data_IF_018230006453
#
_entry.id   IF_018230006453
#
_cell.length_a   1.000
_cell.length_b   1.000
_cell.length_c   1.000
_cell.angle_alpha   90.00
_cell.angle_beta   90.00
_cell.angle_gamma   90.00
#
_symmetry.space_group_name_H-M   'P 1'
#
loop_
_entity.id
_entity.type
_entity.pdbx_description
1 polymer ?
#
# COMPACT_ATOMS: atom_id res chain seq x y z
N UNK A 1 8.57 9.39 -33.91
CA UNK A 1 8.62 7.91 -34.09
C UNK A 1 7.66 7.05 -33.85
N UNK A 2 7.14 6.62 -35.37
CA UNK A 2 6.03 5.99 -35.51
C UNK A 2 6.32 4.83 -36.90
N UNK A 3 7.61 4.28 -36.48
CA UNK A 3 8.07 3.13 -37.44
C UNK A 3 8.52 2.59 -36.50
N UNK A 4 8.03 0.63 -36.94
CA UNK A 4 8.26 -0.18 -36.04
C UNK A 4 7.43 -1.41 -36.83
N UNK A 5 9.13 -2.72 -36.33
CA UNK A 5 8.23 -3.82 -36.89
C UNK A 5 8.49 -4.86 -35.92
N UNK A 6 7.60 -5.62 -35.99
CA UNK A 6 8.00 -6.74 -34.91
C UNK A 6 8.56 -8.41 -35.92
N UNK A 7 8.91 -9.01 -35.30
CA UNK A 7 9.88 -10.18 -35.70
C UNK A 7 8.70 -11.45 -35.34
N UNK A 8 9.06 -12.31 -36.15
CA UNK A 8 8.28 -13.46 -36.54
C UNK A 8 8.93 -14.38 -35.51
N UNK A 9 7.80 -15.63 -35.77
CA UNK A 9 8.69 -16.92 -34.57
C UNK A 9 9.82 -17.14 -35.23
N UNK A 10 10.50 -16.88 -36.53
CA UNK A 10 11.58 -17.44 -37.09
C UNK A 10 13.09 -16.51 -37.08
N UNK A 11 12.56 -14.93 -36.48
CA UNK A 11 13.45 -13.80 -36.27
C UNK A 11 13.83 -12.81 -37.35
N UNK A 12 12.32 -13.10 -38.48
CA UNK A 12 12.46 -11.98 -39.39
C UNK A 12 11.89 -10.92 -39.50
N UNK A 13 12.01 -9.42 -39.90
CA UNK A 13 11.52 -8.12 -39.66
C UNK A 13 11.52 -7.95 -40.91
N UNK A 14 10.51 -6.95 -41.01
CA UNK A 14 10.61 -5.47 -42.47
C UNK A 14 10.72 -4.28 -42.22
N UNK A 15 11.27 -3.42 -41.83
CA UNK A 15 11.45 -2.34 -41.43
C UNK A 15 11.20 -1.52 -42.71
N UNK A 16 10.54 -0.69 -43.09
CA UNK A 16 10.82 0.36 -44.01
C UNK A 16 11.86 1.96 -43.77
N UNK A 17 12.99 2.32 -43.81
CA UNK A 17 13.38 3.78 -43.43
C UNK A 17 13.39 4.89 -44.29
N UNK A 18 13.18 5.72 -43.73
CA UNK A 18 13.21 7.19 -44.77
C UNK A 18 14.87 7.37 -45.69
N UNK A 19 14.80 7.69 -47.05
CA UNK A 19 15.91 8.30 -47.92
C UNK A 19 16.90 8.34 -46.74
N UNK A 20 18.34 7.95 -46.42
CA UNK A 20 19.12 8.72 -45.64
C UNK A 20 19.88 7.61 -44.38
N UNK A 21 18.97 6.43 -44.41
CA UNK A 21 19.12 5.80 -43.17
C UNK A 21 18.70 6.27 -41.53
N UNK A 22 18.83 5.17 -40.81
CA UNK A 22 18.75 5.56 -39.59
C UNK A 22 19.05 4.69 -38.19
N UNK A 23 18.91 4.92 -37.17
CA UNK A 23 19.75 3.95 -36.00
C UNK A 23 18.10 3.43 -35.52
N UNK A 24 18.43 1.90 -36.09
CA UNK A 24 17.45 0.75 -35.43
C UNK A 24 17.85 0.46 -34.00
N UNK A 25 17.03 0.60 -33.10
CA UNK A 25 17.30 -0.30 -31.73
C UNK A 25 16.28 -1.32 -31.48
N UNK A 26 17.16 -2.93 -31.80
CA UNK A 26 16.15 -4.29 -31.49
C UNK A 26 16.35 -4.37 -30.33
N UNK A 27 14.97 -4.94 -29.50
CA UNK A 27 14.79 -5.14 -28.21
C UNK A 27 14.49 -6.71 -28.45
N UNK A 28 14.68 -7.51 -27.49
CA UNK A 28 13.77 -8.90 -26.97
C UNK A 28 13.31 -8.61 -25.50
N UNK A 29 12.37 -9.60 -24.77
CA UNK A 29 12.32 -9.71 -23.53
C UNK A 29 13.17 -10.53 -22.94
N UNK A 30 13.94 -10.19 -21.98
CA UNK A 30 15.32 -11.01 -21.49
C UNK A 30 16.62 -10.81 -22.10
N UNK A 31 16.38 -10.40 -23.32
CA UNK A 31 17.78 -10.23 -23.70
C UNK A 31 18.18 -8.56 -23.98
N UNK A 32 19.59 -8.16 -24.42
CA UNK A 32 20.60 -6.83 -24.26
C UNK A 32 19.80 -6.47 -25.52
N UNK A 33 19.15 -5.10 -25.47
CA UNK A 33 19.03 -4.19 -26.65
C UNK A 33 20.52 -3.97 -27.53
N UNK A 34 20.25 -3.89 -28.83
CA UNK A 34 21.42 -3.65 -30.18
C UNK A 34 21.01 -2.63 -30.74
N UNK A 35 21.75 -1.45 -30.92
CA UNK A 35 22.00 -0.40 -31.49
C UNK A 35 22.90 -0.34 -32.68
N UNK A 36 21.89 0.13 -33.94
CA UNK A 36 22.84 -0.05 -35.60
C UNK A 36 22.57 0.84 -35.60
N UNK A 37 23.40 1.73 -36.12
CA UNK A 37 23.12 2.85 -37.47
C UNK A 37 23.07 2.01 -39.14
N UNK A 38 22.20 2.30 -39.62
CA UNK A 38 21.85 1.50 -40.72
C UNK A 38 21.96 2.62 -42.31
N UNK A 39 22.68 2.60 -42.82
CA UNK A 39 22.89 3.35 -44.02
C UNK A 39 22.55 3.02 -45.66
N UNK A 40 22.31 1.62 -45.43
CA UNK A 40 21.87 1.38 -47.04
C UNK A 40 20.91 -0.17 -46.96
N UNK A 41 20.16 0.16 -47.95
CA UNK A 41 18.92 -1.09 -48.02
C UNK A 41 19.69 -2.85 -47.96
N UNK A 42 18.97 -3.50 -47.21
CA UNK A 42 19.84 -5.06 -47.70
C UNK A 42 19.39 -5.64 -45.87
N UNK A 43 20.05 -6.74 -46.32
CA UNK A 43 19.73 -7.87 -44.93
C UNK A 43 20.50 -7.04 -43.96
N UNK A 44 19.81 -6.72 -42.58
CA UNK A 44 20.84 -7.03 -41.84
C UNK A 44 20.41 -7.94 -40.47
N UNK A 45 21.34 -8.59 -39.77
CA UNK A 45 21.35 -9.52 -38.97
C UNK A 45 21.92 -8.64 -37.54
N UNK A 46 21.05 -9.34 -36.59
CA UNK A 46 21.18 -8.78 -35.58
C UNK A 46 20.95 -9.90 -34.32
N UNK A 47 22.33 -10.33 -33.75
CA UNK A 47 22.45 -11.06 -32.86
C UNK A 47 22.42 -10.65 -31.25
N UNK A 48 21.17 -10.75 -30.47
CA UNK A 48 21.24 -10.42 -29.21
C UNK A 48 21.74 -11.16 -28.04
N UNK A 49 22.50 -10.73 -27.54
CA UNK A 49 23.25 -11.29 -25.94
C UNK A 49 22.10 -11.37 -25.04
N UNK A 50 22.73 -12.56 -24.41
CA UNK A 50 21.22 -12.56 -23.67
C UNK A 50 22.04 -11.85 -22.66
N UNK A 51 20.48 -11.27 -21.72
CA UNK A 51 20.67 -10.07 -20.63
C UNK A 51 21.02 -10.69 -19.38
N UNK A 52 22.34 -11.25 -19.03
CA UNK A 52 22.95 -11.65 -17.73
C UNK A 52 22.68 -10.40 -17.39
N UNK A 53 21.86 -9.52 -17.08
CA UNK A 53 21.53 -8.51 -16.07
C UNK A 53 20.83 -9.30 -14.93
N UNK A 54 21.97 -9.92 -13.88
CA UNK A 54 21.17 -10.12 -12.86
C UNK A 54 20.77 -9.10 -11.98
N UNK A 55 19.84 -8.50 -12.04
CA UNK A 55 19.61 -6.95 -11.85
C UNK A 55 20.46 -6.73 -10.20
N UNK A 56 21.79 -6.62 -10.10
CA UNK A 56 21.84 -5.87 -9.12
C UNK A 56 21.02 -5.11 -8.24
N UNK A 57 20.28 -5.85 -7.62
CA UNK A 57 19.34 -4.78 -6.57
C UNK A 57 20.06 -4.10 -5.58
N UNK A 58 20.22 -2.57 -5.85
CA UNK A 58 20.70 -1.82 -4.72
C UNK A 58 19.96 -1.97 -3.30
N UNK A 59 20.21 -2.33 -2.02
CA UNK A 59 19.52 -2.42 -1.00
C UNK A 59 19.84 -0.89 -0.19
N UNK A 60 18.97 -0.24 0.07
CA UNK A 60 19.71 0.97 1.36
C UNK A 60 19.77 -0.41 2.92
N UNK A 61 20.99 -0.09 3.36
CA UNK A 61 20.73 -1.01 4.61
C UNK A 61 21.78 0.08 5.65
N UNK A 62 21.40 0.53 6.77
CA UNK A 62 21.74 1.35 7.90
C UNK A 62 22.09 3.30 6.84
N UNK A 63 23.05 3.75 6.42
CA UNK A 63 23.10 4.63 6.13
C UNK A 63 24.28 4.41 4.64
N UNK A 64 24.20 3.39 4.11
CA UNK A 64 24.91 2.48 2.76
C UNK A 64 23.88 1.95 2.23
N UNK A 65 24.58 2.18 0.71
CA UNK A 65 23.83 1.07 0.08
C UNK A 65 24.79 -0.29 -0.44
N UNK A 66 23.92 -1.29 0.02
CA UNK A 66 24.47 -3.13 -0.58
C UNK A 66 23.79 -3.61 -1.74
N UNK A 67 24.37 -3.86 -2.56
CA UNK A 67 23.86 -5.31 -3.23
C UNK A 67 23.23 -6.39 -2.42
N UNK A 68 22.17 -6.31 -2.75
CA UNK A 68 21.32 -7.53 -1.71
C UNK A 68 21.77 -8.70 -1.87
N UNK A 69 22.62 -9.29 -3.03
CA UNK A 69 23.05 -10.55 -3.26
C UNK A 69 24.24 -10.51 -1.67
N UNK A 70 25.09 -9.51 -1.47
CA UNK A 70 26.08 -9.27 -0.63
C UNK A 70 25.41 -9.31 1.63
N UNK A 71 24.26 -9.23 0.82
CA UNK A 71 23.67 -9.11 2.55
C UNK A 71 23.27 -10.45 3.27
N UNK A 72 24.57 -10.82 3.98
CA UNK A 72 24.46 -11.98 4.92
C UNK A 72 23.41 -11.50 5.91
N UNK A 73 22.22 -10.63 6.05
CA UNK A 73 21.35 -11.07 7.04
C UNK A 73 19.89 -11.85 6.15
N UNK A 74 19.22 -11.57 7.06
CA UNK A 74 17.33 -11.89 6.82
C UNK A 74 16.74 -10.78 6.51
N UNK A 75 16.27 -10.62 5.52
CA UNK A 75 15.75 -9.12 5.03
C UNK A 75 14.39 -9.13 4.15
N UNK A 76 13.82 -8.80 3.91
CA UNK A 76 12.85 -9.37 2.98
C UNK A 76 12.44 -7.45 2.17
N UNK A 77 12.21 -7.75 0.97
CA UNK A 77 12.21 -6.30 0.28
C UNK A 77 10.98 -6.56 -0.36
N UNK A 78 9.91 -5.71 -0.07
CA UNK A 78 8.99 -5.41 -1.15
C UNK A 78 8.80 -4.01 -1.87
N UNK A 79 9.28 -4.49 -3.58
CA UNK A 79 9.08 -3.46 -4.73
C UNK A 79 8.06 -2.31 -4.76
N UNK A 80 8.31 -1.36 -5.62
CA UNK A 80 7.41 -0.50 -5.85
C UNK A 80 6.21 -0.92 -6.84
N UNK A 81 6.23 -1.78 -7.66
CA UNK A 81 5.47 -2.98 -8.19
C UNK A 81 4.46 -3.59 -7.98
N UNK A 82 4.80 -4.00 -6.48
CA UNK A 82 4.32 -4.90 -5.85
C UNK A 82 3.26 -3.92 -5.04
N UNK A 83 3.64 -3.14 -4.40
CA UNK A 83 3.11 -1.99 -3.41
C UNK A 83 1.62 -1.34 -4.68
N UNK A 84 2.18 -1.23 -5.73
CA UNK A 84 1.42 -0.65 -7.13
C UNK A 84 0.40 -1.65 -7.41
N UNK A 85 0.18 -2.90 -7.27
CA UNK A 85 -0.57 -4.02 -7.40
C UNK A 85 -0.95 -4.52 -6.80
N UNK A 86 -1.15 -3.98 -5.49
CA UNK A 86 -2.03 -4.11 -4.07
C UNK A 86 -2.51 -2.61 -3.50
N UNK A 87 -2.25 -1.19 -4.13
CA UNK A 87 -2.70 -0.12 -4.11
C UNK A 87 -3.72 -0.04 -2.99
N UNK A 88 -2.63 -0.23 -1.71
CA UNK A 88 -2.93 0.24 -0.10
C UNK A 88 -3.45 1.65 -0.04
N UNK A 89 -4.19 2.00 1.00
CA UNK A 89 -4.44 3.03 1.36
C UNK A 89 -3.45 3.55 2.51
N UNK A 90 -2.53 2.64 3.21
CA UNK A 90 -1.18 2.99 3.80
C UNK A 90 0.01 2.26 3.50
N UNK A 91 1.02 2.53 3.66
CA UNK A 91 2.22 1.91 3.29
C UNK A 91 2.64 0.44 4.12
N UNK A 92 2.24 0.65 5.42
CA UNK A 92 2.36 -0.66 6.26
C UNK A 92 1.71 -1.75 5.55
N UNK A 93 0.44 -1.59 4.92
CA UNK A 93 -0.36 -2.58 4.27
C UNK A 93 0.32 -3.31 2.88
N UNK A 94 1.31 -3.05 2.57
CA UNK A 94 1.63 -3.17 0.96
C UNK A 94 2.65 -4.52 1.80
N UNK A 95 3.40 -4.75 3.26
CA UNK A 95 4.23 -5.46 3.36
C UNK A 95 3.09 -6.75 4.01
N UNK A 96 2.04 -6.60 3.95
CA UNK A 96 1.25 -7.73 4.57
C UNK A 96 1.23 -9.09 3.75
N UNK A 97 1.73 -10.14 4.25
CA UNK A 97 1.39 -11.52 3.22
C UNK A 97 2.81 -11.46 2.21
N UNK A 98 3.60 -10.42 2.23
CA UNK A 98 4.51 -9.93 1.07
C UNK A 98 6.27 -10.09 1.73
N UNK A 99 6.22 -10.02 2.74
CA UNK A 99 7.45 -10.01 4.07
C UNK A 99 7.24 -11.19 4.85
N UNK A 100 8.42 -11.96 4.74
CA UNK A 100 8.14 -13.68 5.32
C UNK A 100 8.64 -13.33 7.15
N UNK A 101 7.78 -13.89 7.75
CA UNK A 101 8.24 -13.19 9.35
C UNK A 101 7.72 -12.12 9.59
N UNK A 102 6.63 -11.56 8.77
CA UNK A 102 6.23 -9.97 9.14
C UNK A 102 4.72 -10.15 9.45
N UNK A 103 3.67 -10.00 10.42
CA UNK A 103 2.68 -9.89 10.56
C UNK A 103 2.01 -8.72 10.55
N UNK A 104 1.01 -8.08 9.78
CA UNK A 104 0.19 -6.55 10.07
C UNK A 104 -0.96 -7.34 10.86
N UNK A 105 -1.44 -6.56 11.19
CA UNK A 105 -2.57 -6.91 12.00
C UNK A 105 -3.74 -5.54 11.57
N UNK A 106 -4.61 -4.98 10.90
CA UNK A 106 -5.40 -3.77 10.53
C UNK A 106 -6.40 -3.81 11.15
N UNK A 107 -6.64 -2.56 11.47
CA UNK A 107 -7.92 -1.59 12.34
C UNK A 107 -9.07 -1.75 11.46
N UNK A 108 -10.37 -1.83 12.13
CA UNK A 108 -11.51 -1.51 11.39
C UNK A 108 -11.84 -0.24 10.88
N UNK A 109 -11.13 1.16 11.29
CA UNK A 109 -11.78 2.14 11.39
C UNK A 109 -10.44 2.63 9.98
N UNK A 110 -11.31 3.27 9.00
CA UNK A 110 -10.08 4.19 7.90
C UNK A 110 -9.09 4.87 8.65
N UNK A 111 -7.93 4.43 7.87
CA UNK A 111 -6.84 5.14 8.19
C UNK A 111 -6.10 4.84 9.69
N UNK A 112 -6.37 3.54 10.41
CA UNK A 112 -6.13 3.26 11.39
C UNK A 112 -4.83 2.79 11.53
N UNK A 113 -4.13 3.28 12.32
CA UNK A 113 -3.02 2.55 12.54
C UNK A 113 -2.53 0.76 12.45
N UNK A 114 -1.83 0.40 11.56
CA UNK A 114 -1.58 -1.19 11.94
C UNK A 114 -1.09 -1.51 13.00
N UNK A 115 -1.11 -3.26 13.75
CA UNK A 115 0.23 -3.37 14.89
C UNK A 115 0.90 -4.57 13.61
N UNK A 116 2.12 -3.78 13.67
CA UNK A 116 3.01 -4.72 13.02
C UNK A 116 3.77 -5.18 14.10
N UNK A 117 4.26 -7.11 13.36
CA UNK A 117 5.11 -7.51 14.24
C UNK A 117 5.55 -8.28 13.39
N UNK A 118 7.61 -8.22 13.70
CA UNK A 118 8.61 -8.81 13.22
C UNK A 118 9.17 -10.20 14.16
N UNK A 119 8.88 -11.19 13.38
CA UNK A 119 9.47 -12.64 14.11
C UNK A 119 8.83 -12.78 15.60
N UNK A 120 7.21 -12.14 15.40
CA UNK A 120 6.87 -12.75 17.15
C UNK A 120 7.03 -11.32 17.95
N UNK A 121 6.70 -11.49 19.18
CA UNK A 121 6.33 -10.26 19.91
C UNK A 121 7.72 -10.42 20.88
N UNK A 122 8.83 -9.75 20.94
CA UNK A 122 10.12 -9.41 21.89
C UNK A 122 9.72 -9.08 22.99
N UNK A 123 8.87 -8.21 23.54
CA UNK A 123 8.90 -7.87 24.84
C UNK A 123 7.76 -7.73 24.76
N UNK A 124 7.04 -7.66 26.41
CA UNK A 124 6.05 -7.04 26.72
C UNK A 124 6.09 -5.49 27.17
N UNK A 125 7.08 -4.67 26.45
CA UNK A 125 6.83 -3.37 26.82
C UNK A 125 6.74 -2.64 25.51
N UNK A 126 6.31 -3.58 24.23
CA UNK A 126 5.80 -2.83 23.17
C UNK A 126 6.71 -3.21 22.26
N UNK A 127 5.87 -3.43 20.81
CA UNK A 127 6.51 -4.26 19.67
C UNK A 127 6.50 -3.50 18.63
N UNK A 128 6.48 -1.99 18.61
CA UNK A 128 6.37 -1.22 17.46
C UNK A 128 8.10 -1.45 16.44
N UNK A 129 8.45 -2.07 15.10
CA UNK A 129 9.36 -1.61 14.57
C UNK A 129 9.88 0.05 14.55
N UNK A 130 10.71 -0.32 14.72
CA UNK A 130 11.22 1.03 13.83
C UNK A 130 11.29 1.32 12.71
N UNK A 131 10.98 2.37 12.33
CA UNK A 131 10.61 3.32 10.76
C UNK A 131 11.87 3.98 10.53
N UNK A 132 12.44 3.95 9.29
CA UNK A 132 13.42 4.98 8.63
C UNK A 132 13.32 5.35 7.21
N UNK A 133 12.49 6.43 6.96
CA UNK A 133 12.05 7.21 5.72
C UNK A 133 13.74 7.61 5.66
N UNK A 134 14.18 7.52 4.19
CA UNK A 134 14.96 8.00 3.42
C UNK A 134 16.39 8.60 4.28
N UNK A 135 16.60 7.13 5.57
CA UNK A 135 18.18 7.86 6.09
C UNK A 135 17.32 8.26 7.84
N UNK A 136 16.28 9.03 8.03
CA UNK A 136 15.40 9.80 8.59
C UNK A 136 14.88 8.82 9.56
N UNK A 137 15.08 8.44 11.07
CA UNK A 137 13.96 7.97 11.51
C UNK A 137 13.14 8.16 12.21
N UNK A 138 12.07 7.29 12.35
CA UNK A 138 10.53 8.08 12.63
C UNK A 138 9.83 7.03 13.49
N UNK A 139 8.47 7.28 13.38
CA UNK A 139 7.96 6.25 13.89
C UNK A 139 6.85 5.80 12.73
N UNK A 140 6.04 4.40 13.33
CA UNK A 140 5.00 4.06 12.98
C UNK A 140 4.07 4.50 11.98
N UNK A 141 3.43 5.62 12.92
CA UNK A 141 2.22 6.84 12.92
C UNK A 141 2.87 7.73 11.69
N UNK A 142 3.96 7.84 11.80
CA UNK A 142 4.27 8.84 10.74
C UNK A 142 4.44 8.27 9.16
N UNK A 143 4.46 6.98 9.00
CA UNK A 143 4.44 6.42 7.56
C UNK A 143 3.38 7.00 7.31
N UNK A 144 2.37 6.98 7.70
CA UNK A 144 0.90 7.77 6.72
C UNK A 144 0.90 8.64 6.09
N UNK A 145 2.03 9.78 6.74
CA UNK A 145 2.87 10.66 5.91
C UNK A 145 2.94 10.33 4.20
N UNK A 146 3.37 9.43 4.05
CA UNK A 146 4.64 8.91 3.13
C UNK A 146 2.99 8.44 1.85
N UNK A 147 2.97 8.78 1.07
CA UNK A 147 2.11 8.24 -0.02
C UNK A 147 2.74 6.84 -0.56
N UNK A 148 1.80 5.62 -1.01
CA UNK A 148 2.08 4.67 -0.85
C UNK A 148 3.03 4.27 -2.55
N UNK A 149 2.54 4.89 -3.26
CA UNK A 149 2.82 5.23 -4.89
C UNK A 149 4.23 6.04 -5.12
N UNK A 150 4.37 6.65 -4.12
CA UNK A 150 5.85 7.61 -3.77
C UNK A 150 6.82 6.73 -3.39
N UNK A 151 6.88 5.00 -2.59
CA UNK A 151 8.05 4.45 -2.80
C UNK A 151 8.42 3.68 -3.61
N UNK A 152 9.61 3.84 -3.80
CA UNK A 152 10.63 2.53 -4.42
C UNK A 152 10.88 1.59 -4.26
N UNK A 153 10.48 1.21 -2.53
CA UNK A 153 10.73 0.32 -1.80
C UNK A 153 11.02 0.56 -0.36
N UNK A 154 10.53 -1.30 0.20
CA UNK A 154 10.23 -1.48 1.65
C UNK A 154 11.67 -2.08 1.59
N UNK A 155 11.96 -2.32 2.91
CA UNK A 155 13.14 -2.90 2.79
C UNK A 155 13.03 -3.33 4.88
N UNK A 156 12.53 -4.85 4.68
CA UNK A 156 12.31 -5.22 6.31
C UNK A 156 13.41 -5.80 6.94
N UNK A 157 14.12 -4.92 7.70
CA UNK A 157 15.54 -6.31 8.72
C UNK A 157 14.98 -6.73 9.62
N UNK A 158 14.88 -8.09 10.24
CA UNK A 158 14.55 -8.89 10.35
C UNK A 158 15.54 -9.43 11.66
N UNK A 159 17.28 -8.91 11.66
CA UNK A 159 17.79 -10.12 12.54
C UNK A 159 18.79 -8.94 13.21
N UNK A 160 19.00 -9.49 14.55
CA UNK A 160 19.75 -8.64 15.03
C UNK A 160 21.33 -7.56 14.31
N UNK A 161 22.22 -8.68 13.70
CA UNK A 161 23.01 -7.94 13.05
C UNK A 161 22.19 -6.83 12.18
N UNK A 162 21.23 -6.79 11.50
CA UNK A 162 21.50 -5.48 10.23
C UNK A 162 20.50 -4.43 11.16
N UNK A 163 20.03 -4.91 12.32
CA UNK A 163 19.29 -3.51 12.76
C UNK A 163 20.09 -3.25 14.03
N UNK A 164 21.38 -3.50 14.28
CA UNK A 164 21.78 -3.45 15.50
C UNK A 164 22.65 -1.25 14.95
N UNK A 165 22.71 -1.40 13.18
CA UNK A 165 23.18 -0.10 13.40
C UNK A 165 22.33 1.11 13.74
N UNK A 166 20.94 0.46 13.69
CA UNK A 166 19.57 1.52 14.25
C UNK A 166 19.40 1.61 16.00
N UNK A 167 20.73 0.49 16.90
CA UNK A 167 20.62 0.56 17.96
C UNK A 167 19.55 -0.49 18.85
N UNK A 168 19.30 0.12 19.74
CA UNK A 168 18.36 -0.30 20.92
C UNK A 168 16.83 -0.18 20.11
N UNK A 169 16.26 0.88 19.16
CA UNK A 169 15.30 1.11 19.02
C UNK A 169 15.20 0.40 17.64
N UNK A 170 15.88 -0.57 16.91
CA UNK A 170 15.71 -1.50 15.77
C UNK A 170 15.73 -2.84 16.78
N UNK A 171 15.88 -2.97 18.01
CA UNK A 171 15.49 -3.88 18.77
C UNK A 171 14.33 -5.15 18.24
N UNK A 172 13.15 -4.20 17.80
CA UNK A 172 12.00 -5.16 17.28
C UNK A 172 11.67 -5.31 15.39
N UNK A 173 13.19 -4.97 15.21
CA UNK A 173 13.26 -5.20 13.61
C UNK A 173 12.77 -3.43 12.83
N UNK A 174 13.67 -3.34 11.78
CA UNK A 174 13.36 -1.94 10.97
C UNK A 174 12.57 -1.76 9.76
N UNK A 175 11.98 -1.43 9.36
CA UNK A 175 11.62 -1.51 8.47
C UNK A 175 12.02 0.19 7.57
N UNK A 176 12.99 -0.22 6.88
CA UNK A 176 13.55 1.15 5.47
C UNK A 176 12.45 1.61 4.28
N UNK A 177 12.15 2.40 4.85
CA UNK A 177 11.36 3.23 3.51
C UNK A 177 12.16 3.85 2.22
N UNK A 178 12.24 3.73 1.47
CA UNK A 178 12.98 4.59 0.18
C UNK A 178 12.38 5.13 -0.74
N UNK A 179 11.94 6.54 -0.81
CA UNK A 179 11.07 6.88 -1.52
C UNK A 179 11.61 7.24 -3.22
N UNK A 180 11.18 7.19 -4.18
CA UNK A 180 11.37 7.45 -5.89
C UNK A 180 12.06 8.79 -5.63
N UNK A 181 13.20 9.19 -6.46
CA UNK A 181 14.08 10.08 -6.82
C UNK A 181 14.32 9.92 -8.75
N UNK A 182 14.18 11.22 -9.16
CA UNK A 182 14.70 11.34 -10.52
C UNK A 182 16.11 10.59 -10.24
N UNK A 183 16.71 10.19 -12.07
CA UNK A 183 17.42 9.76 -12.43
C UNK A 183 18.20 11.08 -13.04
N UNK A 184 19.63 11.22 -12.99
CA UNK A 184 20.46 11.85 -14.29
C UNK A 184 19.91 11.36 -15.89
N UNK A 185 19.85 12.52 -16.55
CA UNK A 185 19.64 11.77 -17.79
C UNK A 185 18.61 11.83 -18.17
N UNK A 186 17.41 11.34 -17.38
CA UNK A 186 16.23 10.93 -17.37
C UNK A 186 15.41 11.90 -18.09
N UNK A 187 14.11 11.57 -19.36
CA UNK A 187 13.41 12.33 -20.00
C UNK A 187 12.49 12.34 -18.95
N UNK A 188 11.78 13.42 -18.89
CA UNK A 188 10.74 13.86 -18.03
C UNK A 188 9.46 12.71 -17.90
N UNK A 189 9.26 11.96 -16.66
CA UNK A 189 8.08 11.49 -16.56
C UNK A 189 7.41 11.60 -16.29
N UNK A 190 5.86 11.37 -16.74
CA UNK A 190 4.52 12.27 -15.76
C UNK A 190 3.87 10.01 -15.69
N UNK A 191 3.46 10.86 -14.35
CA UNK A 191 2.53 9.44 -13.92
C UNK A 191 1.52 9.76 -13.10
N UNK A 192 0.23 9.04 -13.81
CA UNK A 192 -1.11 9.92 -13.34
C UNK A 192 -1.97 8.46 -12.63
N UNK A 193 -2.04 8.66 -11.60
CA UNK A 193 -2.93 7.51 -11.25
C UNK A 193 -4.35 7.47 -9.82
N UNK A 194 -5.43 6.77 -10.51
CA UNK A 194 -6.47 7.20 -10.24
C UNK A 194 -7.27 6.11 -9.95
N UNK A 195 -7.86 6.06 -9.00
CA UNK A 195 -8.69 4.43 -8.70
C UNK A 195 -9.87 4.77 -7.86
N UNK A 196 -10.97 4.25 -7.69
CA UNK A 196 -12.13 4.55 -7.03
C UNK A 196 -12.46 2.97 -6.90
N UNK A 197 -13.45 3.10 -5.43
CA UNK A 197 -13.75 1.68 -4.85
C UNK A 197 -14.94 2.01 -4.08
N UNK A 198 -15.47 0.90 -3.69
CA UNK A 198 -16.61 0.80 -2.77
C UNK A 198 -16.79 -0.50 -2.00
N UNK A 199 -16.56 -0.14 -0.71
CA UNK A 199 -16.38 -1.22 0.25
C UNK A 199 -18.12 -1.40 1.23
N UNK A 200 -17.74 -2.77 1.44
CA UNK A 200 -19.31 -3.50 1.66
C UNK A 200 -18.63 -4.74 2.67
N UNK A 201 -19.40 -4.95 4.02
CA UNK A 201 -19.85 -5.82 4.78
C UNK A 201 -19.91 -7.45 3.99
N UNK A 202 -18.40 -8.39 4.01
CA UNK A 202 -18.87 -9.41 3.24
C UNK A 202 -19.90 -10.34 3.54
N UNK A 203 -19.76 -10.23 5.18
CA UNK A 203 -20.59 -11.45 5.62
C UNK A 203 -21.08 -11.05 6.87
N UNK A 204 -22.60 -10.73 7.09
CA UNK A 204 -22.85 -10.46 8.42
C UNK A 204 -22.81 -11.88 9.58
N UNK A 205 -23.09 -10.96 10.86
CA UNK A 205 -22.63 -12.48 11.56
C UNK A 205 -24.56 -12.79 11.76
N UNK A 206 -24.62 -14.14 11.79
CA UNK A 206 -25.91 -14.83 12.07
C UNK A 206 -26.61 -14.38 13.47
N UNK A 207 -27.88 -13.46 13.14
CA UNK A 207 -28.34 -12.56 14.89
C UNK A 207 -29.72 -13.92 14.53
N UNK A 208 -29.99 -13.79 16.24
CA UNK A 208 -32.21 -14.04 16.15
C UNK A 208 -32.46 -12.74 15.61
N UNK A 209 -33.61 -13.64 15.01
CA UNK A 209 -35.17 -12.37 14.21
C UNK A 209 -36.02 -12.25 15.65
N UNK A 210 -36.63 -10.84 15.42
CA UNK A 210 -37.90 -10.54 16.36
C UNK A 210 -38.96 -12.08 16.89
N UNK A 211 -39.03 -12.95 16.24
CA UNK A 211 -40.00 -13.41 16.47
C UNK A 211 -39.31 -14.73 17.41
N UNK A 212 -37.63 -15.06 16.86
CA UNK A 212 -36.78 -16.35 17.55
C UNK A 212 -36.42 -15.80 18.37
N UNK A 213 -36.05 -14.27 19.20
CA UNK A 213 -35.73 -13.29 20.21
C UNK A 213 -36.60 -13.47 21.17
N UNK A 214 -38.12 -13.32 20.49
CA UNK A 214 -39.46 -13.32 21.43
C UNK A 214 -39.40 -14.75 22.26
N UNK A 215 -39.35 -15.67 21.40
CA UNK A 215 -39.54 -17.27 21.49
C UNK A 215 -38.42 -17.16 23.10
N UNK A 216 -36.93 -17.06 22.64
CA UNK A 216 -36.30 -17.03 23.32
C UNK A 216 -36.27 -16.88 24.96
N UNK A 217 -36.92 -15.15 24.87
CA UNK A 217 -37.02 -14.46 26.17
C UNK A 217 -38.30 -15.08 26.97
N UNK A 218 -39.27 -15.46 26.08
CA UNK A 218 -40.02 -16.70 26.51
C UNK A 218 -39.78 -17.69 27.63
N UNK A 219 -39.28 -18.39 26.92
CA UNK A 219 -38.63 -19.92 27.26
C UNK A 219 -37.63 -19.20 28.54
N UNK A 220 -36.76 -18.58 28.67
CA UNK A 220 -36.32 -17.65 29.83
C UNK A 220 -37.44 -17.45 30.88
N UNK A 221 -38.24 -16.94 30.34
CA UNK A 221 -39.40 -16.24 31.82
C UNK A 221 -39.90 -17.55 32.12
N UNK A 222 -40.53 -18.55 31.27
CA UNK A 222 -40.94 -19.57 32.10
C UNK A 222 -40.32 -20.36 32.22
N UNK A 223 -39.43 -20.64 32.51
CA UNK A 223 -38.05 -21.45 33.28
C UNK A 223 -37.98 -21.26 34.75
N UNK A 224 -37.94 -19.72 34.15
CA UNK A 224 -37.73 -18.93 35.88
C UNK A 224 -39.49 -19.21 36.36
N UNK A 225 -40.37 -19.57 36.21
CA UNK A 225 -41.73 -19.62 37.03
C UNK A 225 -42.55 -18.36 36.41
N UNK A 226 -42.39 -17.32 35.65
CA UNK A 226 -42.42 -16.49 35.29
C UNK A 226 -44.07 -16.34 33.56
N UNK A 227 -44.32 -15.50 33.25
CA UNK A 227 -45.15 -15.74 32.44
C UNK A 227 -44.44 -14.77 30.75
N UNK A 228 -44.86 -15.74 30.05
CA UNK A 228 -44.70 -15.10 28.87
C UNK A 228 -44.85 -13.76 28.21
N UNK A 229 -43.49 -13.26 27.95
CA UNK A 229 -43.14 -11.45 28.25
C UNK A 229 -43.56 -11.02 26.55
N UNK A 230 -43.53 -11.99 25.99
CA UNK A 230 -44.12 -11.55 24.40
C UNK A 230 -44.85 -12.53 24.06
N UNK A 231 -46.57 -12.54 24.28
CA UNK A 231 -47.60 -13.60 24.34
C UNK A 231 -48.07 -13.55 22.90
N UNK A 232 -47.81 -13.08 22.23
CA UNK A 232 -48.36 -12.68 20.55
C UNK A 232 -46.98 -13.05 20.23
N UNK A 233 -46.67 -13.90 19.87
CA UNK A 233 -45.12 -14.12 18.27
C UNK A 233 -44.84 -13.40 16.59
N UNK A 234 -46.51 -14.02 16.62
CA UNK A 234 -46.40 -13.82 15.48
C UNK A 234 -46.76 -12.02 14.68
N UNK A 235 -47.33 -11.31 15.71
CA UNK A 235 -46.61 -9.92 15.55
C UNK A 235 -45.37 -9.17 15.48
N UNK A 236 -44.34 -10.07 15.69
CA UNK A 236 -42.94 -9.69 15.98
C UNK A 236 -42.40 -9.34 14.93
N UNK A 237 -42.91 -10.48 13.57
CA UNK A 237 -41.96 -10.82 12.64
C UNK A 237 -40.76 -10.77 12.37
N UNK A 238 -39.62 -10.52 11.61
CA UNK A 238 -38.40 -10.57 11.48
C UNK A 238 -37.91 -9.48 12.14
N UNK A 239 -38.46 -8.20 12.53
CA UNK A 239 -37.75 -7.44 13.35
C UNK A 239 -36.52 -6.36 12.54
N UNK A 240 -36.01 -5.52 13.30
CA UNK A 240 -34.39 -4.41 13.00
C UNK A 240 -33.58 -5.28 13.01
N UNK A 241 -32.95 -5.46 11.70
CA UNK A 241 -31.52 -5.92 12.19
C UNK A 241 -30.58 -4.64 11.73
N UNK A 242 -29.82 -4.68 13.24
CA UNK A 242 -28.94 -3.47 13.57
C UNK A 242 -28.05 -3.51 12.62
N UNK A 243 -27.43 -4.99 12.55
CA UNK A 243 -25.89 -5.04 11.49
C UNK A 243 -26.26 -4.09 10.29
N UNK A 244 -27.57 -4.73 9.19
CA UNK A 244 -27.75 -3.68 8.31
C UNK A 244 -28.25 -1.92 8.53
N UNK A 245 -28.51 -1.61 9.70
CA UNK A 245 -28.29 -0.49 10.10
C UNK A 245 -27.03 0.61 10.36
N UNK A 246 -26.26 -0.03 11.00
CA UNK A 246 -25.26 0.37 11.00
C UNK A 246 -24.11 0.39 10.34
N UNK A 247 -23.93 -0.84 9.42
CA UNK A 247 -23.59 -0.77 8.24
C UNK A 247 -23.93 0.01 7.15
N UNK A 248 -23.18 0.82 6.08
CA UNK A 248 -23.46 1.61 5.06
C UNK A 248 -22.51 0.99 4.34
N UNK A 249 -22.49 0.86 2.76
CA UNK A 249 -21.49 0.97 1.84
C UNK A 249 -21.00 2.30 1.79
N UNK A 250 -19.64 2.31 1.38
CA UNK A 250 -18.46 2.86 2.02
C UNK A 250 -17.75 3.70 0.54
N UNK A 251 -17.73 4.71 0.22
CA UNK A 251 -17.07 4.89 -1.24
C UNK A 251 -15.13 4.81 -0.53
N UNK A 252 -14.50 4.94 -1.58
CA UNK A 252 -13.20 4.88 -1.50
C UNK A 252 -12.15 5.39 -2.73
N UNK A 253 -11.79 6.45 -2.89
CA UNK A 253 -11.26 6.98 -3.84
C UNK A 253 -9.21 7.69 -3.74
N UNK A 254 -8.50 7.41 -4.41
CA UNK A 254 -7.16 7.68 -4.60
C UNK A 254 -6.91 8.66 -6.30
N UNK A 255 -6.45 9.43 -5.94
CA UNK A 255 -6.09 10.15 -6.89
C UNK A 255 -4.41 10.60 -6.59
N UNK A 256 -3.50 10.40 -7.34
CA UNK A 256 -2.12 10.53 -7.39
C UNK A 256 -1.26 10.91 -8.40
N UNK A 257 -0.41 11.82 -9.00
CA UNK A 257 0.06 12.87 -9.73
C UNK A 257 1.57 12.85 -9.25
N UNK A 258 2.54 11.86 -10.32
CA UNK A 258 3.80 12.38 -10.09
C UNK A 258 4.26 12.80 -11.49
N UNK A 259 5.78 13.58 -10.96
CA UNK A 259 6.86 14.27 -11.95
C UNK A 259 8.21 13.66 -11.99
N UNK A 260 9.01 12.79 -12.33
CA UNK A 260 10.19 12.55 -12.23
C UNK A 260 10.88 12.78 -13.41
N UNK A 261 12.33 13.29 -13.30
CA UNK A 261 13.42 13.12 -14.70
C UNK A 261 14.54 13.43 -14.00
N UNK A 262 15.96 13.99 -14.81
CA UNK A 262 16.86 15.10 -14.19
C UNK A 262 17.79 15.41 -15.65
N UNK A 263 18.70 16.13 -15.72
CA UNK A 263 19.62 16.21 -16.24
C UNK A 263 20.95 16.05 -15.75
N UNK A 264 22.19 15.85 -16.41
CA UNK A 264 23.47 15.82 -15.80
C UNK A 264 23.63 16.11 -14.28
N UNK A 265 23.11 17.74 -14.02
CA UNK A 265 23.14 18.07 -12.64
C UNK A 265 22.13 18.55 -11.87
N UNK A 266 20.85 17.99 -11.72
CA UNK A 266 19.82 17.96 -11.41
C UNK A 266 18.91 16.53 -11.59
N UNK A 267 18.63 15.94 -10.59
CA UNK A 267 17.08 15.24 -10.34
C UNK A 267 16.41 15.33 -9.14
N UNK A 268 15.00 15.21 -9.65
CA UNK A 268 13.94 16.10 -9.17
C UNK A 268 12.98 14.48 -9.40
N UNK A 269 12.28 14.81 -8.22
CA UNK A 269 11.00 13.82 -7.92
C UNK A 269 10.18 14.60 -7.25
N UNK A 270 8.81 15.22 -7.71
CA UNK A 270 7.50 16.16 -7.54
C UNK A 270 6.37 14.73 -7.70
N UNK A 271 5.79 15.16 -6.30
CA UNK A 271 4.25 13.96 -6.19
C UNK A 271 3.39 14.68 -5.34
N UNK A 272 2.32 14.57 -5.72
CA UNK A 272 1.08 14.94 -5.19
C UNK A 272 -0.04 13.82 -5.04
N UNK A 273 -0.95 13.51 -3.57
CA UNK A 273 -1.86 12.49 -4.02
C UNK A 273 -2.81 13.34 -2.96
N UNK A 274 -4.15 12.61 -3.47
CA UNK A 274 -5.10 12.91 -2.52
C UNK A 274 -5.81 11.24 -1.68
N UNK A 275 -6.34 10.63 -1.06
CA UNK A 275 -6.85 9.77 -0.55
C UNK A 275 -8.33 10.31 0.33
N UNK A 276 -9.05 9.54 0.14
CA UNK A 276 -10.05 9.58 0.90
C UNK A 276 -10.97 8.05 1.00
N UNK A 277 -11.02 7.62 2.58
CA UNK A 277 -11.57 6.32 2.23
C UNK A 277 -13.10 6.73 3.67
N UNK A 278 -14.24 6.78 3.09
CA UNK A 278 -15.18 6.39 3.87
C UNK A 278 -15.44 5.19 4.97
N UNK A 279 -15.64 5.20 6.27
CA UNK A 279 -16.15 4.02 6.57
C UNK A 279 -17.18 3.47 6.61
N UNK A 280 -17.74 2.29 6.91
CA UNK A 280 -18.69 0.84 6.45
C UNK A 280 -19.60 1.40 7.52
N UNK A 281 -19.11 1.34 8.80
CA UNK A 281 -19.69 2.01 10.29
C UNK A 281 -20.37 3.33 10.27
N UNK A 282 -21.28 3.30 10.15
CA UNK A 282 -22.27 4.96 10.00
C UNK A 282 -22.39 5.59 9.26
N UNK A 283 -21.14 5.32 8.21
CA UNK A 283 -21.46 5.96 6.54
C UNK A 283 -20.26 7.01 7.86
N UNK A 284 -19.70 7.88 6.26
CA UNK A 284 -18.69 9.34 5.79
C UNK A 284 -18.70 10.09 7.28
N UNK A 285 -19.89 10.70 7.65
CA UNK A 285 -20.70 11.15 8.61
C UNK A 285 -19.82 10.78 10.30
N UNK A 286 -19.98 9.62 10.48
CA UNK A 286 -19.40 8.95 11.76
C UNK A 286 -18.10 8.52 11.71
N UNK A 287 -17.47 7.91 10.02
CA UNK A 287 -15.85 7.67 10.06
C UNK A 287 -15.62 7.95 8.65
N UNK A 288 -14.54 8.37 9.09
CA UNK A 288 -13.62 9.09 7.33
C UNK A 288 -12.06 9.13 7.72
N UNK A 289 -11.63 9.03 6.66
CA UNK A 289 -10.31 9.18 6.46
C UNK A 289 -9.72 9.99 5.08
N UNK A 290 -9.39 11.05 5.36
CA UNK A 290 -8.62 11.77 4.12
C UNK A 290 -7.26 12.27 4.29
N UNK A 291 -6.57 11.91 3.33
CA UNK A 291 -4.99 12.39 3.66
C UNK A 291 -5.00 13.24 2.25
N UNK A 292 -4.66 14.42 2.35
CA UNK A 292 -3.62 15.49 0.94
C UNK A 292 -1.88 14.86 1.53
N UNK A 293 -1.10 14.57 0.16
CA UNK A 293 0.12 14.37 0.62
C UNK A 293 0.92 15.33 -0.62
N UNK A 294 2.08 15.46 0.06
CA UNK A 294 2.96 16.31 -1.44
C UNK A 294 4.78 15.63 -0.99
N UNK A 295 5.18 15.06 -1.44
CA UNK A 295 6.60 14.49 -2.06
C UNK A 295 7.25 15.47 -2.83
N UNK A 296 8.71 15.98 -2.31
CA UNK A 296 9.24 16.18 -3.36
C UNK A 296 10.87 16.10 -2.55
N UNK A 297 11.92 15.11 -3.49
CA UNK A 297 13.07 14.97 -3.92
C UNK A 297 13.72 15.60 -4.57
N UNK A 298 14.77 16.42 -4.63
CA UNK A 298 15.05 17.29 -5.60
C UNK A 298 17.30 16.71 -4.96
N UNK A 299 17.75 16.53 -6.16
CA UNK A 299 18.95 16.09 -6.07
C UNK A 299 19.81 17.17 -6.76
N UNK A 300 20.74 17.97 -6.60
CA UNK A 300 21.88 18.92 -7.06
C UNK A 300 23.01 18.81 -7.34
N UNK A 301 23.63 18.47 -8.03
CA UNK A 301 25.04 18.68 -8.37
C UNK A 301 25.38 19.83 -8.88
N UNK A 302 25.66 20.78 -7.47
CA UNK A 302 26.49 21.98 -6.91
C UNK A 302 28.14 21.96 -7.63
N UNK A 303 28.68 21.05 -7.86
CA UNK A 303 29.98 20.97 -8.34
C UNK A 303 30.14 19.80 -8.21
N UNK A 304 31.44 18.78 -8.88
CA UNK A 304 31.92 17.35 -8.95
C UNK A 304 32.62 16.33 -8.15
N UNK A 305 32.47 17.75 -6.56
CA UNK A 305 32.72 16.84 -5.33
C UNK A 305 31.31 17.84 -4.43
N UNK A 306 30.16 17.96 -5.25
CA UNK A 306 29.34 18.80 -3.87
C UNK A 306 28.43 18.53 -4.82
N UNK A 307 27.50 18.05 -3.43
CA UNK A 307 26.21 17.09 -4.15
C UNK A 307 24.65 17.73 -2.83
N UNK A 308 24.20 19.02 -3.36
CA UNK A 308 22.98 19.15 -2.65
C UNK A 308 21.72 18.14 -2.57
N UNK A 309 21.01 17.77 -1.33
CA UNK A 309 19.80 16.61 -1.27
C UNK A 309 18.99 16.96 -0.30
N UNK A 310 17.97 17.06 -1.00
CA UNK A 310 17.06 17.83 -0.29
C UNK A 310 15.32 16.89 -0.83
N UNK A 311 14.89 16.31 0.69
CA UNK A 311 14.06 15.17 0.51
C UNK A 311 12.74 15.79 1.59
N UNK A 312 11.61 16.19 1.00
CA UNK A 312 10.77 16.22 2.09
C UNK A 312 9.43 16.08 1.45
N UNK A 313 8.62 15.67 2.58
CA UNK A 313 7.16 15.08 2.38
C UNK A 313 6.14 15.58 3.47
N UNK A 314 5.63 16.60 3.04
CA UNK A 314 4.19 16.99 3.93
C UNK A 314 2.79 16.19 3.48
N UNK A 315 2.26 16.44 4.76
CA UNK A 315 0.81 15.69 4.98
C UNK A 315 -0.08 16.08 5.68
N UNK A 316 -1.57 16.26 4.99
CA UNK A 316 -2.36 16.50 5.89
C UNK A 316 -3.30 15.72 5.83
N UNK A 317 -4.06 15.69 6.97
CA UNK A 317 -4.74 14.41 7.34
C UNK A 317 -5.62 15.05 8.33
N UNK A 318 -7.17 14.06 7.76
CA UNK A 318 -8.51 14.68 8.28
C UNK A 318 -9.08 13.47 8.85
N UNK A 319 -8.88 13.28 10.09
CA UNK A 319 -9.18 11.29 10.15
C UNK A 319 -10.41 11.74 11.47
N UNK A 320 -11.67 10.51 11.42
CA UNK A 320 -12.68 11.12 12.35
C UNK A 320 -13.00 9.21 12.38
N UNK A 321 -12.45 8.62 13.70
CA UNK A 321 -12.64 7.14 13.89
C UNK A 321 -13.89 7.24 14.88
N UNK A 322 -14.20 5.04 14.77
CA UNK A 322 -14.96 5.31 15.92
C UNK A 322 -14.50 3.68 16.60
N UNK A 323 -14.73 4.02 17.95
CA UNK A 323 -14.13 3.50 18.90
C UNK A 323 -14.08 1.75 18.59
N UNK A 324 -12.94 1.26 18.22
CA UNK A 324 -12.56 -0.49 18.54
C UNK A 324 -12.51 -1.14 19.64
N UNK A 325 -12.75 -2.53 19.72
CA UNK A 325 -12.04 -3.43 20.65
C UNK A 325 -12.72 -3.14 22.00
N UNK A 326 -14.14 -2.70 22.31
CA UNK A 326 -14.59 -2.31 23.48
C UNK A 326 -16.03 -3.00 23.83
N UNK A 327 -16.48 -3.43 24.33
CA UNK A 327 -17.87 -4.29 24.71
C UNK A 327 -18.77 -2.90 24.61
N UNK A 328 -19.06 -1.69 24.94
CA UNK A 328 -20.07 -0.89 24.00
C UNK A 328 -19.73 -0.32 22.84
N UNK A 329 -18.89 -0.83 21.43
CA UNK A 329 -18.58 -0.14 20.31
C UNK A 329 -20.09 -0.63 19.35
N UNK A 330 -20.05 0.15 18.59
CA UNK A 330 -21.59 0.16 18.09
C UNK A 330 -21.45 -1.03 17.65
N UNK A 331 -20.56 -1.90 16.55
CA UNK A 331 -20.77 -3.03 16.48
C UNK A 331 -20.85 -4.01 17.69
N UNK A 332 -20.24 -4.06 18.99
CA UNK A 332 -21.20 -4.89 19.71
C UNK A 332 -22.27 -4.49 19.98
N UNK A 333 -22.72 -3.52 20.13
CA UNK A 333 -24.44 -2.72 20.76
C UNK A 333 -25.26 -3.81 19.34
N UNK A 334 -24.77 -3.45 18.04
CA UNK A 334 -26.00 -3.87 17.28
C UNK A 334 -25.93 -5.48 17.33
N UNK A 335 -25.15 -6.03 17.66
CA UNK A 335 -25.43 -7.57 17.79
C UNK A 335 -26.34 -8.12 19.05
N UNK A 336 -26.33 -7.08 20.08
CA UNK A 336 -26.98 -6.98 21.60
C UNK A 336 -28.12 -6.59 21.75
N UNK A 337 -28.74 -5.43 20.66
CA UNK A 337 -29.71 -4.82 20.89
C UNK A 337 -31.15 -5.49 20.26
N UNK A 338 -32.25 -5.10 21.13
CA UNK A 338 -33.55 -6.00 20.86
C UNK A 338 -33.87 -5.44 19.21
N UNK A 339 -33.92 -6.96 18.70
CA UNK A 339 -34.39 -6.50 17.05
C UNK A 339 -36.05 -6.49 17.57
N UNK A 340 -36.62 -6.65 18.20
CA UNK A 340 -38.26 -5.81 18.17
C UNK A 340 -38.22 -4.00 18.48
N UNK A 341 -37.68 -3.55 18.82
CA UNK A 341 -37.42 -2.16 18.33
C UNK A 341 -37.37 -1.46 17.34
N UNK A 342 -37.72 -0.84 16.73
CA UNK A 342 -37.75 -0.35 15.95
C UNK A 342 -36.93 1.04 15.37
N UNK A 343 -36.27 1.55 14.13
CA UNK A 343 -35.73 2.54 13.95
C UNK A 343 -35.99 3.73 14.00
N UNK A 344 -36.95 3.91 13.85
CA UNK A 344 -37.81 5.29 14.43
C UNK A 344 -39.25 5.26 14.96
N UNK A 345 -39.36 6.24 15.95
CA UNK A 345 -40.69 6.07 16.46
C UNK A 345 -41.81 6.58 16.01
#
# INVERSE_FOLDING_TARGET
>A
TSQGAVTDVNGRYSLNLPQGGGVIVVSFVGMGSVERTINTAGEQNFVLEDSNKALDEVVVIGYGTQKAVKVSGALSIVKSADIQRQNPVRVEEAIQGRAAGVTVVQGGTPGSNPTIIIRGIPSYSGSDPLVVIDGVQQNLGDLNAVNPIDIESLTILKDAASTAIYGIRGGNGVILVTTKTGKKNMKTELTVNSSYGVQEVPRYMPVLNATEYGAMVNEGSVISGGNPIFPDLSVLGTGTNWQKEIFKVAPLQQHNFGVRGGSETVSYYLAGGYTSQSGIVGGSDKSRFDRGNFTANIDFQVAPKLKFILNTTGVVLHSKGIQENSFNSVIGSALNFDPTVPVLN
#
